data_IF_179738279994
#
_entry.id   IF_179738279994
#
_cell.length_a   1.000
_cell.length_b   1.000
_cell.length_c   1.000
_cell.angle_alpha   90.00
_cell.angle_beta   90.00
_cell.angle_gamma   90.00
#
_symmetry.space_group_name_H-M   'P 1'
#
loop_
_entity.id
_entity.type
_entity.pdbx_description
1 polymer ?
#
# COMPACT_ATOMS: atom_id res chain seq x y z
N UNK A 1 -4.61 -13.96 24.10
CA UNK A 1 -4.11 -15.02 23.30
C UNK A 1 -1.94 -15.11 22.50
N UNK A 2 -1.89 -16.27 22.03
CA UNK A 2 -0.15 -16.07 22.09
C UNK A 2 -0.85 -15.83 20.38
N UNK A 3 0.32 -15.59 19.57
CA UNK A 3 0.17 -15.37 17.99
C UNK A 3 -0.13 -16.49 17.86
N UNK A 4 0.60 -17.98 17.77
CA UNK A 4 0.31 -19.61 17.84
C UNK A 4 -1.45 -19.46 17.70
N UNK A 5 -2.12 -18.77 19.05
CA UNK A 5 -3.12 -19.56 19.22
C UNK A 5 -3.78 -18.13 18.33
N UNK A 6 -3.73 -17.17 17.63
CA UNK A 6 -4.17 -16.73 16.71
C UNK A 6 -4.07 -16.94 15.42
N UNK A 7 -2.84 -17.07 15.15
CA UNK A 7 -2.42 -18.20 13.50
C UNK A 7 -3.88 -19.43 13.35
N UNK A 8 -3.47 -19.74 14.52
CA UNK A 8 -4.38 -21.27 14.57
C UNK A 8 -6.46 -20.79 14.74
N UNK A 9 -6.44 -19.49 15.68
CA UNK A 9 -7.86 -19.54 14.93
C UNK A 9 -8.47 -18.93 13.73
N UNK A 10 -7.40 -18.07 13.08
CA UNK A 10 -7.53 -17.45 11.86
C UNK A 10 -7.24 -18.15 10.65
N UNK A 11 -6.36 -19.38 10.29
CA UNK A 11 -6.21 -20.84 9.41
C UNK A 11 -7.61 -21.35 9.61
N UNK A 12 -8.52 -21.92 10.54
CA UNK A 12 -9.23 -22.50 11.12
C UNK A 12 -10.42 -22.20 10.34
N UNK A 13 -10.57 -20.81 10.15
CA UNK A 13 -11.92 -19.96 9.41
C UNK A 13 -11.46 -19.40 8.44
N UNK A 14 -10.12 -18.99 7.87
CA UNK A 14 -9.93 -19.05 6.36
C UNK A 14 -10.27 -20.65 5.83
N UNK A 15 -9.92 -21.69 6.27
CA UNK A 15 -10.15 -22.58 5.21
C UNK A 15 -11.77 -23.01 5.10
N UNK A 16 -12.45 -22.34 6.01
CA UNK A 16 -14.02 -22.46 5.59
C UNK A 16 -14.61 -21.54 3.99
N UNK A 17 -13.55 -20.96 3.52
CA UNK A 17 -13.47 -20.04 2.29
C UNK A 17 -12.77 -21.12 1.20
N UNK A 18 -13.69 -21.25 -0.19
CA UNK A 18 -12.92 -21.14 -1.38
C UNK A 18 -11.53 -20.94 -2.13
N UNK A 19 -11.88 -19.22 -1.35
CA UNK A 19 -10.58 -18.08 -1.82
C UNK A 19 -10.59 -17.23 -1.47
N UNK A 20 -9.20 -16.61 -0.51
CA UNK A 20 -9.41 -15.71 0.60
C UNK A 20 -8.35 -14.72 -0.23
N UNK A 21 -8.86 -13.25 0.08
CA UNK A 21 -7.91 -12.52 -0.60
C UNK A 21 -7.15 -11.64 0.62
N UNK A 22 -6.13 -11.67 1.06
CA UNK A 22 -5.79 -10.64 2.56
C UNK A 22 -5.13 -9.45 1.92
N UNK A 23 -5.26 -8.11 2.10
CA UNK A 23 -4.82 -7.00 1.88
C UNK A 23 -3.96 -6.19 3.41
N UNK A 24 -2.24 -6.46 3.15
CA UNK A 24 -2.19 -5.78 4.24
C UNK A 24 -1.73 -3.99 3.65
N UNK A 25 -2.16 -3.54 3.93
CA UNK A 25 -1.83 -2.21 3.76
C UNK A 25 -0.67 -1.58 4.74
N UNK A 26 0.25 -0.74 4.25
CA UNK A 26 1.44 0.20 5.06
C UNK A 26 2.41 -0.93 5.72
N UNK A 27 2.75 -1.83 5.10
CA UNK A 27 3.58 -2.66 5.75
C UNK A 27 5.00 -2.02 6.43
N UNK A 28 4.80 -1.12 5.91
CA UNK A 28 6.06 0.03 5.90
C UNK A 28 5.94 0.65 7.57
N UNK A 29 4.88 0.75 8.17
CA UNK A 29 4.31 1.41 9.03
C UNK A 29 4.56 0.26 10.17
N UNK A 30 4.42 -0.69 9.86
CA UNK A 30 4.68 -1.83 11.04
C UNK A 30 5.69 -2.14 11.82
N UNK A 31 5.90 -0.80 12.48
CA UNK A 31 7.23 -0.79 13.13
C UNK A 31 7.01 -0.97 14.77
N UNK A 32 8.04 -2.54 15.30
CA UNK A 32 7.85 -2.34 16.95
C UNK A 32 9.03 -2.91 17.18
N UNK A 33 9.93 -1.75 17.70
CA UNK A 33 10.66 -2.20 18.30
C UNK A 33 12.42 -1.75 17.51
N UNK A 34 13.54 -1.54 17.61
CA UNK A 34 14.57 -1.42 17.40
C UNK A 34 14.71 -1.69 15.86
N UNK A 35 15.60 -1.19 15.29
CA UNK A 35 15.50 -1.24 13.83
C UNK A 35 15.54 -2.49 12.98
N UNK A 36 16.81 -3.81 13.43
CA UNK A 36 16.89 -5.19 13.09
C UNK A 36 15.58 -5.87 13.61
N UNK A 37 15.01 -5.29 15.14
CA UNK A 37 13.22 -6.26 15.35
C UNK A 37 12.43 -5.82 14.53
N UNK A 38 12.45 -5.02 13.45
CA UNK A 38 11.60 -4.55 13.07
C UNK A 38 11.68 -5.57 11.38
N UNK A 39 12.48 -5.61 11.11
CA UNK A 39 12.51 -6.30 9.67
C UNK A 39 12.14 -8.01 10.01
N UNK A 40 12.53 -8.34 11.03
CA UNK A 40 12.48 -9.73 11.69
C UNK A 40 10.73 -9.74 11.46
N UNK A 41 10.11 -8.98 12.37
CA UNK A 41 8.78 -8.67 12.38
C UNK A 41 7.80 -8.84 11.12
N UNK A 42 8.34 -8.20 9.86
CA UNK A 42 7.33 -7.80 8.62
C UNK A 42 7.57 -9.16 8.17
N UNK A 43 9.01 -9.62 8.28
CA UNK A 43 9.20 -10.87 7.72
C UNK A 43 8.78 -12.07 8.05
N UNK A 44 8.34 -12.10 9.60
CA UNK A 44 7.90 -13.22 10.69
C UNK A 44 6.00 -12.72 9.57
N UNK A 45 5.42 -11.61 9.59
CA UNK A 45 4.48 -11.56 9.60
C UNK A 45 3.82 -11.81 8.11
N UNK A 46 4.81 -11.57 6.91
CA UNK A 46 4.52 -12.38 5.97
C UNK A 46 4.56 -13.60 5.87
N UNK A 47 5.67 -14.39 6.33
CA UNK A 47 5.47 -15.85 6.71
C UNK A 47 4.66 -16.28 6.87
N UNK A 48 3.91 -15.97 7.89
CA UNK A 48 2.83 -16.18 8.81
C UNK A 48 1.83 -16.45 7.76
N UNK A 49 1.68 -15.19 6.89
CA UNK A 49 0.29 -14.89 6.19
C UNK A 49 0.41 -16.11 5.14
N UNK A 50 1.48 -16.30 4.23
CA UNK A 50 1.57 -16.84 3.49
C UNK A 50 1.73 -18.41 3.64
N UNK A 51 1.63 -18.66 5.08
CA UNK A 51 1.69 -20.07 5.51
C UNK A 51 0.08 -20.32 6.09
N UNK A 52 -1.21 -19.63 5.93
CA UNK A 52 -2.15 -19.43 6.36
C UNK A 52 -3.54 -20.43 5.33
N UNK A 53 -2.48 -21.05 4.12
CA UNK A 53 -3.55 -21.48 3.65
C UNK A 53 -3.12 -21.53 2.07
N UNK A 54 -3.41 -22.85 1.14
CA UNK A 54 -3.42 -22.45 -0.16
C UNK A 54 -4.12 -21.30 -0.86
N UNK A 55 -5.20 -21.48 -0.31
CA UNK A 55 -6.40 -20.45 -0.98
C UNK A 55 -6.44 -18.78 -1.05
N UNK A 56 -5.63 -18.45 0.09
CA UNK A 56 -4.91 -16.94 0.08
C UNK A 56 -4.11 -16.25 -0.86
N UNK A 57 -4.30 -15.30 -1.53
CA UNK A 57 -4.09 -14.31 -2.19
C UNK A 57 -3.65 -13.26 -1.73
N UNK A 58 -2.31 -12.75 -1.62
CA UNK A 58 -1.67 -11.49 -0.83
C UNK A 58 -1.94 -10.47 -1.60
N UNK A 59 -1.95 -9.65 -1.14
CA UNK A 59 -1.43 -8.28 -2.00
C UNK A 59 -0.77 -7.37 -0.44
N UNK A 60 0.16 -6.88 -0.99
CA UNK A 60 1.14 -6.03 0.11
C UNK A 60 1.36 -4.75 -0.35
N UNK A 61 0.98 -3.67 0.69
CA UNK A 61 1.24 -2.22 0.24
C UNK A 61 1.89 -1.52 1.03
N UNK A 62 3.37 -0.78 0.33
CA UNK A 62 4.37 0.12 0.90
C UNK A 62 4.58 0.99 0.56
N UNK A 63 5.10 1.97 0.98
CA UNK A 63 6.25 3.15 0.13
C UNK A 63 7.49 2.09 -0.40
N UNK A 64 8.13 2.88 -1.02
CA UNK A 64 9.28 2.04 -1.46
C UNK A 64 10.79 2.39 -0.62
N UNK A 65 10.79 1.33 -0.04
CA UNK A 65 11.88 0.95 0.98
C UNK A 65 12.70 -0.04 0.48
N UNK A 66 13.53 0.07 0.16
CA UNK A 66 14.54 -1.13 -0.12
C UNK A 66 14.86 -2.29 0.83
N UNK A 67 14.41 -2.30 2.13
CA UNK A 67 14.66 -3.02 2.98
C UNK A 67 13.47 -3.65 2.40
N UNK A 68 12.28 -3.35 2.40
CA UNK A 68 10.54 -4.08 2.08
C UNK A 68 10.82 -4.59 0.54
N UNK A 69 11.33 -3.93 -0.39
CA UNK A 69 11.74 -4.43 -1.63
C UNK A 69 12.28 -6.11 -1.79
N UNK A 70 13.30 -6.41 -0.98
CA UNK A 70 14.34 -7.31 -0.96
C UNK A 70 13.43 -8.60 0.07
N UNK A 71 12.29 -8.11 0.73
CA UNK A 71 11.11 -9.06 1.10
C UNK A 71 10.26 -10.09 -0.05
N UNK A 72 10.20 -8.90 -1.09
CA UNK A 72 9.32 -9.76 -1.97
C UNK A 72 9.71 -9.51 -3.48
N UNK A 73 11.36 -9.94 -3.71
CA UNK A 73 12.47 -9.97 -4.51
C UNK A 73 12.16 -11.08 -5.77
N UNK A 74 11.01 -12.32 -5.16
CA UNK A 74 10.61 -12.95 -5.69
C UNK A 74 9.11 -13.25 -6.16
N UNK A 75 8.51 -12.14 -5.74
CA UNK A 75 6.85 -12.31 -6.11
C UNK A 75 6.99 -11.04 -7.27
N UNK A 76 5.67 -11.06 -7.31
CA UNK A 76 5.11 -9.92 -8.46
C UNK A 76 4.90 -8.35 -7.89
N UNK A 77 5.59 -7.34 -8.69
CA UNK A 77 5.95 -6.49 -8.28
C UNK A 77 4.20 -5.16 -9.13
N UNK A 78 4.20 -4.93 -8.64
CA UNK A 78 3.15 -3.45 -8.85
C UNK A 78 3.66 -2.35 -8.81
N UNK A 79 4.32 -1.43 -9.61
CA UNK A 79 4.47 -0.22 -9.00
C UNK A 79 3.87 0.89 -9.61
N UNK A 80 2.52 1.63 -8.65
CA UNK A 80 2.38 2.85 -9.20
C UNK A 80 2.62 3.97 -9.11
N UNK A 81 3.01 4.73 -10.06
CA UNK A 81 3.37 6.25 -9.89
C UNK A 81 1.95 7.02 -10.63
N UNK A 82 1.54 8.08 -10.01
CA UNK A 82 0.40 8.76 -10.24
C UNK A 82 1.07 9.62 -12.11
N UNK A 83 0.32 9.84 -12.70
CA UNK A 83 0.87 10.68 -13.75
C UNK A 83 0.93 12.08 -13.81
N UNK A 84 1.15 13.33 -14.19
CA UNK A 84 1.93 14.40 -13.82
C UNK A 84 0.49 15.26 -14.07
N UNK A 85 -0.51 14.58 -15.35
CA UNK A 85 -1.71 15.48 -15.72
C UNK A 85 -2.87 14.42 -14.72
N UNK A 86 -2.60 12.96 -14.26
CA UNK A 86 -3.34 12.91 -13.26
C UNK A 86 -3.71 13.34 -11.80
N UNK A 87 -2.11 14.16 -11.59
CA UNK A 87 -2.63 14.96 -10.25
C UNK A 87 -2.94 16.12 -10.65
N UNK A 88 -2.42 16.79 -12.05
CA UNK A 88 -2.81 18.08 -12.65
C UNK A 88 -4.62 18.36 -12.59
N UNK A 89 -4.98 17.23 -12.84
CA UNK A 89 -6.33 16.87 -13.01
C UNK A 89 -7.17 16.86 -11.44
N UNK A 90 -6.62 15.96 -10.79
CA UNK A 90 -6.91 15.44 -8.84
C UNK A 90 -7.08 17.27 -8.65
N UNK A 91 -5.93 17.86 -8.51
CA UNK A 91 -5.59 19.64 -7.82
C UNK A 91 -6.91 20.08 -8.30
N UNK A 92 -6.80 20.43 -9.74
CA UNK A 92 -8.06 21.60 -10.82
C UNK A 92 -9.14 21.49 -10.51
N UNK A 93 -9.71 19.46 -10.00
CA UNK A 93 -11.07 19.35 -9.41
C UNK A 93 -11.34 20.07 -7.86
N UNK A 94 -10.32 19.99 -7.36
CA UNK A 94 -10.47 20.40 -5.70
C UNK A 94 -10.26 21.83 -5.49
N UNK A 95 -9.77 22.79 -6.66
CA UNK A 95 -9.66 24.10 -6.85
C UNK A 95 -11.10 24.01 -7.26
N UNK A 96 -12.09 23.75 -8.08
CA UNK A 96 -13.03 24.11 -8.76
C UNK A 96 -13.66 23.52 -7.63
N UNK A 97 -14.12 23.33 -6.55
CA UNK A 97 -15.25 22.78 -5.59
C UNK A 97 -14.76 22.74 -3.59
N UNK A 98 -15.43 23.02 -2.93
CA UNK A 98 -15.82 23.36 -1.79
C UNK A 98 -15.29 24.79 -1.20
N UNK A 99 -14.61 24.90 0.16
CA UNK A 99 -14.83 25.88 0.58
C UNK A 99 -13.34 26.63 0.43
N UNK A 100 -12.45 26.02 -0.56
CA UNK A 100 -10.59 26.36 -0.90
C UNK A 100 -11.27 27.32 -2.65
N UNK A 101 -12.18 26.54 -3.25
CA UNK A 101 -12.66 27.62 -4.25
C UNK A 101 -13.50 28.70 -4.34
N UNK A 102 -13.86 29.01 -3.00
CA UNK A 102 -14.64 30.03 -2.56
C UNK A 102 -13.62 31.27 -1.94
N UNK A 103 -12.27 31.01 -1.66
CA UNK A 103 -11.01 31.96 -1.30
C UNK A 103 -10.46 32.26 -2.57
N UNK A 104 -10.55 31.71 -3.63
CA UNK A 104 -9.45 31.80 -4.51
C UNK A 104 -9.71 31.82 -6.00
N UNK A 105 -12.15 32.40 -5.77
CA UNK A 105 -12.35 32.23 -7.09
C UNK A 105 -11.67 33.69 -7.99
N UNK A 106 -11.65 34.03 -7.29
CA UNK A 106 -11.19 35.09 -8.89
C UNK A 106 -8.96 35.48 -8.81
N UNK A 107 -8.65 34.47 -8.16
CA UNK A 107 -7.11 34.27 -8.12
C UNK A 107 -6.59 33.60 -9.02
N UNK A 108 -6.60 33.96 -10.24
CA UNK A 108 -6.07 33.05 -10.92
C UNK A 108 -4.41 32.64 -10.86
N UNK A 109 -3.86 33.50 -10.40
CA UNK A 109 -2.15 33.47 -9.97
C UNK A 109 -2.10 32.52 -8.76
N UNK A 110 -2.79 32.91 -7.95
CA UNK A 110 -2.97 31.50 -6.68
C UNK A 110 -3.62 30.44 -7.21
N UNK A 111 -4.26 30.09 -8.04
CA UNK A 111 -4.84 28.98 -8.33
C UNK A 111 -3.71 28.67 -9.27
N UNK A 112 -2.81 29.24 -9.81
CA UNK A 112 -2.12 28.50 -11.40
C UNK A 112 -0.43 28.34 -10.05
N UNK A 113 -0.31 29.02 -8.98
CA UNK A 113 0.70 28.62 -7.92
C UNK A 113 0.37 27.42 -7.17
N UNK A 114 -0.53 27.14 -6.74
CA UNK A 114 -1.17 25.66 -6.59
C UNK A 114 -0.77 24.37 -7.25
N UNK A 115 -1.37 24.85 -8.59
CA UNK A 115 -1.37 23.76 -9.57
C UNK A 115 -0.09 23.58 -9.21
N UNK A 116 1.09 24.22 -9.41
CA UNK A 116 2.47 24.27 -10.06
C UNK A 116 3.07 23.97 -9.14
N UNK A 117 3.02 24.51 -8.05
CA UNK A 117 3.88 23.65 -6.95
C UNK A 117 3.38 22.42 -6.02
N UNK A 118 2.02 21.97 -6.25
CA UNK A 118 1.59 20.89 -5.24
C UNK A 118 1.79 19.86 -6.23
N UNK A 119 1.75 19.87 -7.83
CA UNK A 119 2.15 18.93 -8.88
C UNK A 119 3.76 18.63 -8.97
N UNK A 120 4.14 19.72 -8.78
CA UNK A 120 5.65 19.49 -8.54
C UNK A 120 6.15 18.34 -7.20
N UNK A 121 5.47 18.90 -5.91
CA UNK A 121 5.68 18.63 -4.75
C UNK A 121 5.41 16.92 -4.37
N UNK A 122 4.34 16.70 -5.31
CA UNK A 122 3.54 15.65 -5.71
C UNK A 122 4.06 14.67 -6.21
N UNK A 123 5.45 14.66 -6.99
CA UNK A 123 6.58 13.94 -7.94
C UNK A 123 5.74 12.72 -8.13
N UNK A 124 4.74 12.40 -8.93
CA UNK A 124 3.82 10.84 -8.76
C UNK A 124 3.48 10.77 -8.02
N UNK A 125 3.54 10.86 -6.76
CA UNK A 125 3.27 10.00 -5.65
C UNK A 125 3.58 8.64 -5.55
N UNK A 126 4.47 8.08 -4.95
CA UNK A 126 4.15 6.50 -5.80
C UNK A 126 3.88 5.76 -4.37
N UNK A 127 2.89 4.48 -4.83
CA UNK A 127 2.64 3.29 -3.34
C UNK A 127 2.94 1.96 -4.13
N UNK A 128 3.99 1.38 -3.52
CA UNK A 128 4.60 0.30 -4.34
C UNK A 128 3.74 -1.16 -3.51
N UNK A 129 3.13 -2.03 -4.43
CA UNK A 129 2.57 -3.17 -4.40
C UNK A 129 3.09 -4.13 -4.82
N UNK A 130 2.96 -5.46 -3.71
CA UNK A 130 3.43 -6.70 -3.89
C UNK A 130 2.50 -8.02 -4.46
N UNK A 131 1.80 -8.41 -5.39
CA UNK A 131 0.71 -9.35 -5.41
C UNK A 131 1.74 -10.43 -5.48
N UNK A 132 1.17 -11.44 -4.52
CA UNK A 132 2.00 -12.72 -4.65
C UNK A 132 0.81 -13.89 -5.25
N UNK A 133 1.10 -14.40 -6.67
CA UNK A 133 0.10 -15.42 -7.20
C UNK A 133 0.35 -16.37 -6.03
N UNK A 134 -0.59 -17.21 -6.00
CA UNK A 134 -1.08 -18.92 -5.76
C UNK A 134 -0.94 -19.66 -6.83
N UNK A 135 0.15 -20.55 -7.26
CA UNK A 135 0.68 -21.23 -8.37
C UNK A 135 -0.37 -21.78 -8.03
N UNK A 136 -1.27 -22.52 -9.71
CA UNK A 136 -2.00 -23.23 -9.40
C UNK A 136 -1.43 -24.75 -9.37
N UNK A 137 -1.99 -25.93 -8.42
CA UNK A 137 -1.98 -26.98 -8.15
C UNK A 137 -2.32 -27.69 -8.96
N UNK A 138 -1.14 -28.04 -9.81
CA UNK A 138 -0.98 -29.34 -11.21
C UNK A 138 -2.11 -30.61 -10.90
#
# INVERSE_FOLDING_TARGET
>A
PSLNDLTKILLQELASFYCVYIVLDALDEFTGGKLEEQMNKQEELIRITKSLGDNIHLLVMSRDIISIELLFKADTKLNTRAAEDDINLYIMSKLSCGCLSEFIKERDDLQQAILDEVTEKADGMCVTYAVIPVEPIN
#
